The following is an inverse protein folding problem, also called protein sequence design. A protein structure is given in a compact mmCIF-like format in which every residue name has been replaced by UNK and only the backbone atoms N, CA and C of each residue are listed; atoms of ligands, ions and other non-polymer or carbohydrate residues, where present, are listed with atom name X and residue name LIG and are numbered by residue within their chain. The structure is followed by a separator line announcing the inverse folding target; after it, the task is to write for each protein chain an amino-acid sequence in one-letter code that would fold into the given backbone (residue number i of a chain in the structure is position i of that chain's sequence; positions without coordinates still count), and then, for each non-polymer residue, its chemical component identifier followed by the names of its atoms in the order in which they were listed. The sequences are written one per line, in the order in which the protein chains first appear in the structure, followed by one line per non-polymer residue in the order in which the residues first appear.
data_IF_210899905979
#
_entry.id   IF_210899905979
#
_cell.length_a   1.000
_cell.length_b   1.000
_cell.length_c   1.000
_cell.angle_alpha   90.00
_cell.angle_beta   90.00
_cell.angle_gamma   90.00
#
_symmetry.space_group_name_H-M   'P 1'
#
loop_
_entity.id
_entity.type
_entity.pdbx_description
1 polymer ?
#
# COMPACT_ATOMS: atom_id res chain seq x y z
N UNK A 1 -18.35 22.86 -9.64
CA UNK A 1 -17.39 21.91 -10.30
C UNK A 1 -16.46 21.43 -9.27
N UNK A 2 -16.39 20.10 -8.52
CA UNK A 2 -15.26 19.68 -7.35
C UNK A 2 -14.40 19.44 -8.45
N UNK A 3 -13.04 19.93 -8.25
CA UNK A 3 -11.76 19.96 -9.04
C UNK A 3 -11.59 18.30 -8.28
N UNK A 4 -11.17 17.24 -9.26
CA UNK A 4 -10.63 16.34 -8.55
C UNK A 4 -8.96 16.54 -7.63
N UNK A 5 -8.58 16.60 -6.49
CA UNK A 5 -8.13 17.16 -5.92
C UNK A 5 -6.66 15.98 -6.23
N UNK A 6 -5.93 16.47 -6.06
CA UNK A 6 -4.49 15.63 -6.36
C UNK A 6 -3.84 15.74 -5.48
N UNK A 7 -3.67 14.94 -4.43
CA UNK A 7 -2.88 15.18 -3.61
C UNK A 7 -0.90 14.66 -3.87
N UNK A 8 0.12 15.03 -3.54
CA UNK A 8 1.48 14.22 -4.14
C UNK A 8 1.50 13.46 -3.07
N UNK A 9 1.95 12.32 -3.05
CA UNK A 9 2.09 11.30 -1.98
C UNK A 9 3.77 10.55 -2.00
N UNK A 10 4.08 10.16 -1.13
CA UNK A 10 4.96 8.64 -1.00
C UNK A 10 4.41 7.19 -0.34
N UNK A 11 4.41 6.38 -0.90
CA UNK A 11 4.00 5.33 -0.33
C UNK A 11 5.14 4.78 0.49
N UNK A 12 4.38 4.60 1.83
CA UNK A 12 5.54 3.99 2.46
C UNK A 12 5.42 2.10 2.82
N UNK A 13 4.41 1.86 2.90
CA UNK A 13 3.94 0.31 2.53
C UNK A 13 2.55 0.15 1.82
N UNK A 14 2.43 -1.16 1.69
CA UNK A 14 1.64 -1.90 0.79
C UNK A 14 0.74 -2.92 1.83
N UNK A 15 -0.28 -2.98 2.31
CA UNK A 15 -0.69 -4.12 3.19
C UNK A 15 -1.90 -4.55 2.50
N UNK A 16 -2.21 -5.91 2.50
CA UNK A 16 -3.65 -6.51 2.38
C UNK A 16 -4.72 -5.88 2.30
N UNK A 17 -4.94 -5.34 3.71
CA UNK A 17 -5.84 -3.83 4.02
C UNK A 17 -5.65 -3.20 3.22
N UNK A 18 -3.99 -1.93 2.28
CA UNK A 18 -3.86 -1.07 1.98
C UNK A 18 -2.95 -0.62 2.34
N UNK A 19 -2.60 0.73 1.14
CA UNK A 19 -1.71 1.70 1.35
C UNK A 19 -1.17 2.57 2.85
N UNK A 20 -0.06 2.65 2.83
CA UNK A 20 0.21 3.84 4.52
C UNK A 20 1.08 4.50 3.65
N UNK A 21 0.82 5.71 3.51
CA UNK A 21 1.41 7.13 2.11
C UNK A 21 1.79 8.24 3.59
N UNK A 22 2.61 9.28 2.86
CA UNK A 22 3.03 10.35 3.86
C UNK A 22 2.60 11.19 2.49
N UNK A 23 1.69 12.76 2.93
CA UNK A 23 1.62 13.52 2.20
C UNK A 23 2.32 15.17 3.20
N UNK A 24 2.62 15.95 2.46
CA UNK A 24 2.27 17.59 3.05
C UNK A 24 1.15 17.80 3.28
N UNK A 25 0.28 17.26 3.04
CA UNK A 25 -1.83 17.82 3.32
C UNK A 25 -2.41 16.32 4.05
N UNK A 26 -3.08 17.11 4.95
CA UNK A 26 -4.07 15.78 5.44
C UNK A 26 -5.24 15.25 4.36
N UNK A 27 -5.64 14.62 3.32
CA UNK A 27 -7.01 13.84 3.52
C UNK A 27 -7.77 14.40 4.73
N UNK A 28 -9.37 14.39 4.15
CA UNK A 28 -9.80 13.85 5.70
C UNK A 28 -10.53 12.57 5.91
N UNK A 29 -10.27 12.38 7.11
CA UNK A 29 -10.60 11.23 7.87
C UNK A 29 -12.47 10.67 7.28
N UNK A 30 -11.83 9.52 6.92
CA UNK A 30 -13.43 8.69 6.33
C UNK A 30 -13.34 9.38 4.31
N UNK A 31 -12.67 10.51 4.26
CA UNK A 31 -13.09 10.66 2.53
C UNK A 31 -12.21 9.66 1.99
N UNK A 32 -13.14 9.55 0.31
CA UNK A 32 -13.10 7.95 -0.50
C UNK A 32 -12.03 8.90 -1.34
N UNK A 33 -10.98 7.88 -1.53
CA UNK A 33 -9.92 8.08 -2.27
C UNK A 33 -9.71 7.54 -3.58
N UNK A 34 -9.68 7.80 -4.57
CA UNK A 34 -9.20 6.99 -5.82
C UNK A 34 -7.52 7.16 -5.92
N UNK A 35 -7.08 5.89 -5.96
CA UNK A 35 -5.16 5.62 -6.43
C UNK A 35 -4.73 4.34 -7.21
N UNK A 36 -3.70 4.51 -7.46
CA UNK A 36 -3.27 3.68 -8.74
C UNK A 36 -1.78 3.34 -7.98
N UNK A 37 -2.06 1.78 -7.51
CA UNK A 37 -0.75 1.25 -7.29
C UNK A 37 0.12 0.76 -8.55
N UNK A 38 1.48 0.86 -8.44
CA UNK A 38 2.16 0.04 -9.24
C UNK A 38 3.06 -1.70 -8.98
N UNK A 39 2.14 -2.16 -8.83
CA UNK A 39 2.74 -3.96 -8.48
C UNK A 39 4.06 -4.24 -9.47
N UNK A 40 4.73 -5.04 -8.46
CA UNK A 40 6.11 -5.44 -9.29
C UNK A 40 5.82 -6.75 -10.40
N UNK A 41 6.33 -6.48 -11.61
CA UNK A 41 6.16 -7.68 -12.50
C UNK A 41 4.71 -7.55 -13.02
N UNK A 42 3.89 -6.14 -13.33
CA UNK A 42 2.62 -6.02 -13.64
C UNK A 42 3.63 -4.51 -14.47
N UNK A 43 2.94 -4.17 -15.88
CA UNK A 43 3.39 -3.14 -16.95
C UNK A 43 2.00 -2.33 -16.82
N UNK A 44 1.08 -2.46 -15.70
CA UNK A 44 0.20 -1.32 -15.84
C UNK A 44 0.02 -1.41 -13.98
N UNK A 45 -0.40 0.04 -14.10
CA UNK A 45 -0.89 0.27 -12.81
C UNK A 45 -2.16 0.14 -12.32
N UNK A 46 -2.55 -0.44 -11.32
CA UNK A 46 -4.14 -1.26 -10.27
C UNK A 46 -4.64 -0.01 -9.95
N UNK A 47 -5.97 0.24 -10.37
CA UNK A 47 -6.51 1.15 -9.99
C UNK A 47 -7.60 1.02 -8.79
N UNK A 48 -7.66 0.97 -7.50
CA UNK A 48 -8.41 0.96 -6.72
C UNK A 48 -8.80 2.06 -5.99
N UNK A 49 -10.08 1.88 -5.07
CA UNK A 49 -10.65 3.12 -3.94
C UNK A 49 -10.45 2.57 -2.60
N UNK A 50 -9.75 3.59 -2.21
CA UNK A 50 -10.19 3.35 -0.53
C UNK A 50 -10.63 4.44 0.39
N UNK A 51 -10.67 4.09 1.72
CA UNK A 51 -11.08 5.29 2.47
C UNK A 51 -9.80 5.41 3.33
N UNK A 52 -9.54 7.15 3.75
CA UNK A 52 -8.96 7.32 4.99
C UNK A 52 -9.20 6.70 6.39
N UNK A 53 -8.67 5.99 7.36
CA UNK A 53 -8.81 5.08 8.11
C UNK A 53 -7.94 5.92 9.72
N UNK A 54 -7.00 6.45 9.12
CA UNK A 54 -6.19 6.23 9.95
C UNK A 54 -5.43 8.17 9.34
N UNK A 55 -4.94 8.75 10.16
CA UNK A 55 -4.29 10.27 10.40
C UNK A 55 -3.32 10.36 11.56
N UNK A 56 -1.74 10.57 10.82
CA UNK A 56 -0.99 10.80 11.82
C UNK A 56 0.19 11.74 11.50
N UNK A 57 0.58 13.28 12.82
CA UNK A 57 1.38 13.97 12.33
C UNK A 57 2.76 13.18 12.11
N UNK A 58 3.57 13.70 11.01
CA UNK A 58 5.06 13.00 10.94
C UNK A 58 5.77 14.11 11.75
N UNK A 59 7.17 13.36 12.72
CA UNK A 59 7.70 14.13 13.20
C UNK A 59 8.56 14.79 11.97
N UNK A 60 9.13 14.64 11.20
CA UNK A 60 9.50 15.49 9.93
C UNK A 60 8.70 16.86 9.20
N UNK A 61 7.05 17.01 9.91
CA UNK A 61 6.36 17.14 9.11
C UNK A 61 5.05 16.74 8.06
N UNK A 62 4.28 17.33 7.74
CA UNK A 62 3.23 16.50 6.35
C UNK A 62 2.41 15.33 7.87
N UNK A 63 1.90 14.56 6.94
CA UNK A 63 1.06 13.71 7.52
C UNK A 63 0.89 12.25 6.64
N UNK A 64 1.16 11.43 7.65
CA UNK A 64 1.03 9.70 7.51
C UNK A 64 -0.48 9.34 7.77
N UNK A 65 -0.86 8.30 6.56
CA UNK A 65 -2.08 8.24 6.33
C UNK A 65 -2.06 7.21 5.92
N UNK A 66 -3.24 5.81 6.75
CA UNK A 66 -3.70 4.90 6.14
C UNK A 66 -5.02 4.56 5.73
N UNK A 67 -5.04 3.92 4.33
CA UNK A 67 -6.12 3.80 3.75
C UNK A 67 -6.90 2.62 3.40
N UNK A 68 -7.92 1.99 3.75
CA UNK A 68 -8.87 0.53 4.05
C UNK A 68 -9.15 0.56 1.92
N UNK A 69 -8.08 -0.66 1.63
CA UNK A 69 -9.05 -0.71 0.05
C UNK A 69 -10.82 -1.04 0.34
N UNK A 70 -11.55 -0.37 -0.63
CA UNK A 70 -12.61 -0.71 -0.21
C UNK A 70 -13.03 -1.44 -1.04
N UNK A 71 -12.42 -0.93 -2.41
CA UNK A 71 -13.14 -1.76 -3.85
C UNK A 71 -11.57 -1.47 -4.69
N UNK A 72 -11.83 -2.93 -5.53
CA UNK A 72 -10.22 -3.62 -6.21
C UNK A 72 -10.61 -4.43 -7.32
N UNK A 73 -10.51 -4.62 -8.07
CA UNK A 73 -10.38 -5.68 -9.38
C UNK A 73 -10.23 -6.91 -8.42
N UNK A 74 -11.12 -7.85 -8.79
CA UNK A 74 -10.54 -9.24 -8.02
C UNK A 74 -9.35 -9.50 -8.80
N UNK A 75 -9.11 -9.42 -9.99
CA UNK A 75 -8.08 -10.13 -10.72
C UNK A 75 -6.78 -9.45 -9.98
N UNK A 76 -6.77 -8.07 -10.15
CA UNK A 76 -5.83 -7.09 -9.71
C UNK A 76 -5.79 -7.41 -7.86
N UNK A 77 -6.62 -7.33 -7.35
CA UNK A 77 -6.36 -8.12 -5.54
C UNK A 77 -5.96 -9.27 -5.54
N UNK A 78 -5.89 -10.05 -6.19
CA UNK A 78 -5.65 -11.23 -6.29
C UNK A 78 -3.98 -11.44 -7.06
N UNK A 79 -3.47 -10.06 -7.60
CA UNK A 79 -1.82 -10.12 -8.13
C UNK A 79 -1.54 -9.17 -6.85
N UNK A 80 -1.54 -8.51 -6.64
CA UNK A 80 -1.39 -7.90 -5.36
C UNK A 80 -1.13 -8.76 -4.15
N UNK A 81 -2.16 -9.64 -3.60
CA UNK A 81 -1.73 -10.69 -2.71
C UNK A 81 -0.82 -11.77 -2.90
N UNK A 82 -0.41 -11.93 -3.94
CA UNK A 82 0.61 -12.97 -4.56
C UNK A 82 2.11 -11.57 -4.51
N UNK A 83 2.03 -11.14 -5.04
CA UNK A 83 2.84 -9.81 -4.82
C UNK A 83 3.16 -9.73 -3.21
N UNK A 84 2.36 -9.18 -2.76
CA UNK A 84 3.16 -9.24 -0.72
C UNK A 84 3.17 -10.94 -0.42
N UNK A 85 2.85 -11.96 -0.91
CA UNK A 85 3.67 -13.14 -0.34
C UNK A 85 4.77 -13.43 -1.04
N UNK A 86 5.07 -13.00 -1.74
CA UNK A 86 6.51 -13.12 -2.67
C UNK A 86 7.39 -12.21 -2.12
N UNK A 87 7.28 -10.99 -1.23
CA UNK A 87 7.73 -10.04 -0.18
C UNK A 87 8.65 -10.76 0.66
N UNK A 88 7.24 -11.37 1.39
CA UNK A 88 7.77 -11.95 2.72
C UNK A 88 8.89 -13.00 2.35
N UNK A 89 10.38 -13.18 3.03
CA UNK A 89 11.53 -13.58 2.29
C UNK A 89 10.88 -15.02 4.12
N UNK A 90 10.15 -16.24 3.15
CA UNK A 90 10.18 -17.45 4.41
C UNK A 90 11.50 -16.94 4.81
N UNK A 91 10.73 -17.26 6.62
CA UNK A 91 11.94 -17.44 7.22
C UNK A 91 11.84 -18.92 7.67
N UNK A 92 12.93 -19.61 6.41
CA UNK A 92 13.32 -20.80 6.53
C UNK A 92 13.90 -21.87 5.65
N UNK A 93 15.31 -20.76 4.73
CA UNK A 93 15.62 -21.22 3.80
C UNK A 93 17.28 -20.59 4.04
N UNK A 94 17.32 -20.77 5.61
CA UNK A 94 19.09 -20.52 6.01
C UNK A 94 19.06 -22.49 5.87
N UNK A 95 20.26 -22.50 5.10
CA UNK A 95 20.47 -23.90 4.82
C UNK A 95 21.04 -25.09 5.88
N UNK A 96 20.07 -26.14 6.43
CA UNK A 96 20.93 -26.41 7.42
C UNK A 96 22.01 -27.73 6.73
N UNK A 97 22.87 -26.92 6.51
CA UNK A 97 24.91 -27.90 6.81
C UNK A 97 24.60 -28.54 7.79
N UNK A 98 24.40 -29.63 7.79
CA UNK A 98 24.63 -30.68 8.87
C UNK A 98 25.75 -31.11 8.33
N UNK A 99 27.21 -30.96 8.99
CA UNK A 99 28.72 -31.70 9.04
C UNK A 99 28.54 -32.05 10.24
N UNK A 100 28.73 -33.85 9.76
CA UNK A 100 29.30 -35.18 10.99
C UNK A 100 30.11 -34.56 11.23
N UNK A 101 30.93 -34.90 12.54
CA UNK A 101 32.21 -35.47 12.92
C UNK A 101 32.23 -36.86 13.03
#
# INVERSE_FOLDING_TARGET
MLEDERVPFLTLDISEGGPRFQATEALPLHSMVEFFLKLPGQGQAVKAHGQVDRIVEAAEGGYQMALTIMDIDRREYLALTRCLRKQVPTPGDDGIKVEPE
#
